data_IF_051751422909
#
_entry.id   IF_051751422909
#
_cell.length_a   1.000
_cell.length_b   1.000
_cell.length_c   1.000
_cell.angle_alpha   90.00
_cell.angle_beta   90.00
_cell.angle_gamma   90.00
#
_symmetry.space_group_name_H-M   'P 1'
#
loop_
_entity.id
_entity.type
_entity.pdbx_description
1 polymer ?
#
# COMPACT_ATOMS: atom_id res chain seq x y z
N UNK A 1 24.17 4.02 12.20
CA UNK A 1 22.97 5.15 12.36
C UNK A 1 22.97 5.72 11.08
N UNK A 2 21.97 5.95 10.86
CA UNK A 2 21.27 7.32 9.58
C UNK A 2 22.43 8.73 9.64
N UNK A 3 23.55 8.43 8.61
CA UNK A 3 24.34 9.96 8.72
C UNK A 3 23.41 10.86 8.23
N UNK A 4 23.87 12.00 8.43
CA UNK A 4 23.42 13.59 7.87
C UNK A 4 23.94 13.96 6.72
N UNK A 5 23.01 14.21 5.60
CA UNK A 5 23.19 14.50 4.28
C UNK A 5 24.17 15.79 4.47
N UNK A 6 25.02 16.06 3.17
CA UNK A 6 26.13 17.04 3.32
C UNK A 6 25.30 18.12 2.20
N UNK A 7 24.56 17.82 1.65
CA UNK A 7 23.22 18.96 1.34
C UNK A 7 21.87 17.95 0.93
N UNK A 8 20.81 18.81 0.36
CA UNK A 8 19.41 18.80 0.40
C UNK A 8 18.81 19.56 -1.08
N UNK A 9 19.12 18.71 -2.29
CA UNK A 9 18.48 19.43 -3.58
C UNK A 9 16.94 19.15 -3.95
N UNK A 10 16.74 20.27 -4.00
CA UNK A 10 15.54 20.13 -5.13
C UNK A 10 15.38 20.65 -6.41
N UNK A 11 15.30 19.74 -7.21
CA UNK A 11 15.27 19.84 -8.99
C UNK A 11 14.08 20.53 -9.09
N UNK A 12 14.02 21.14 -10.64
CA UNK A 12 12.46 21.56 -10.96
C UNK A 12 12.39 20.63 -12.40
N UNK A 13 13.46 20.01 -12.80
CA UNK A 13 13.12 19.63 -14.20
C UNK A 13 14.28 18.17 -14.15
N UNK A 14 13.96 17.70 -15.41
CA UNK A 14 14.81 16.16 -15.50
C UNK A 14 16.26 16.40 -15.85
N UNK A 15 16.48 18.03 -16.32
CA UNK A 15 17.68 18.34 -16.72
C UNK A 15 18.62 18.68 -15.47
N UNK A 16 18.27 19.16 -14.45
CA UNK A 16 18.16 19.14 -12.80
C UNK A 16 18.94 18.42 -12.18
N UNK A 17 18.00 16.99 -12.45
CA UNK A 17 18.34 15.81 -11.85
C UNK A 17 19.41 15.25 -12.65
N UNK A 18 19.55 15.52 -14.24
CA UNK A 18 21.17 14.88 -14.99
C UNK A 18 21.98 15.57 -14.07
N UNK A 19 22.12 16.78 -13.93
CA UNK A 19 23.32 17.56 -13.56
C UNK A 19 23.72 17.26 -12.21
N UNK A 20 22.91 17.15 -11.47
CA UNK A 20 23.12 16.41 -9.85
C UNK A 20 23.27 15.25 -10.00
N UNK A 21 22.88 14.01 -10.42
CA UNK A 21 23.05 12.69 -10.48
C UNK A 21 25.09 12.45 -11.05
N UNK A 22 25.06 13.06 -12.11
CA UNK A 22 26.38 13.12 -12.88
C UNK A 22 27.45 13.53 -12.08
N UNK A 23 27.04 14.29 -11.30
CA UNK A 23 28.68 15.36 -10.16
C UNK A 23 28.77 14.54 -9.22
N UNK A 24 27.59 13.91 -8.66
CA UNK A 24 27.57 13.19 -7.46
C UNK A 24 28.49 11.63 -8.11
N UNK A 25 28.25 11.16 -8.93
CA UNK A 25 28.45 9.74 -9.95
C UNK A 25 30.04 9.84 -9.66
N UNK A 26 30.34 10.95 -10.34
CA UNK A 26 31.60 11.42 -10.22
C UNK A 26 33.14 11.50 -9.48
N UNK A 27 32.13 11.86 -8.85
CA UNK A 27 32.71 12.08 -6.87
C UNK A 27 32.42 11.05 -5.91
N UNK A 28 31.75 9.78 -6.89
CA UNK A 28 31.33 8.71 -5.55
C UNK A 28 30.65 8.88 -4.31
N UNK A 29 29.58 9.98 -4.39
CA UNK A 29 28.49 10.49 -3.44
C UNK A 29 27.40 9.93 -3.49
N UNK A 30 26.98 9.40 -2.47
CA UNK A 30 25.93 8.78 -2.53
C UNK A 30 24.55 9.68 -2.46
N UNK A 31 23.47 9.25 -3.31
CA UNK A 31 22.33 9.89 -3.36
C UNK A 31 21.26 9.20 -3.03
N UNK A 32 19.98 9.86 -1.65
CA UNK A 32 18.95 9.36 -1.36
C UNK A 32 18.10 10.16 -2.40
N UNK A 33 16.86 9.16 -2.83
CA UNK A 33 16.09 10.25 -3.30
C UNK A 33 14.76 10.07 -2.29
N UNK A 34 14.41 11.05 -2.40
CA UNK A 34 12.90 11.46 -1.27
C UNK A 34 12.16 12.41 -2.35
N UNK A 35 10.63 11.95 -1.33
CA UNK A 35 9.62 13.06 -1.71
C UNK A 35 8.58 13.24 -0.28
N UNK A 36 7.91 12.70 -0.70
CA UNK A 36 6.59 12.96 0.43
C UNK A 36 7.03 12.07 1.82
N UNK A 37 8.00 11.02 1.72
CA UNK A 37 8.79 10.29 3.07
C UNK A 37 7.60 9.50 3.80
N UNK A 38 6.69 9.41 3.30
CA UNK A 38 5.34 8.70 3.65
C UNK A 38 5.53 6.96 4.13
N UNK A 39 6.74 6.81 3.38
CA UNK A 39 7.45 5.42 3.51
C UNK A 39 7.98 4.69 4.73
N UNK A 40 7.50 3.52 5.48
CA UNK A 40 7.78 3.06 6.60
C UNK A 40 9.19 2.10 7.41
N UNK A 41 9.68 1.81 5.44
CA UNK A 41 10.86 0.86 5.56
C UNK A 41 12.33 1.39 5.55
N UNK A 42 12.23 3.07 5.73
CA UNK A 42 13.64 3.69 5.50
C UNK A 42 14.27 3.64 4.20
N UNK A 43 13.50 3.77 3.03
CA UNK A 43 14.15 4.02 1.91
C UNK A 43 14.82 5.76 1.90
N UNK A 44 13.81 5.96 2.10
CA UNK A 44 14.00 7.81 1.95
C UNK A 44 14.53 8.38 3.27
N UNK A 45 15.90 7.78 4.11
CA UNK A 45 16.66 7.99 4.93
C UNK A 45 18.26 8.30 4.36
N UNK A 46 19.02 8.52 4.46
CA UNK A 46 19.92 9.33 3.56
C UNK A 46 21.11 7.92 5.13
N UNK A 47 21.31 7.08 4.56
CA UNK A 47 21.86 5.70 5.62
C UNK A 47 23.37 5.55 5.14
N UNK A 48 23.63 6.18 4.04
CA UNK A 48 25.46 7.02 4.08
C UNK A 48 26.07 8.34 3.72
N UNK A 49 24.66 9.17 4.42
CA UNK A 49 24.91 10.78 4.04
C UNK A 49 25.12 11.16 2.21
N UNK A 50 26.18 12.21 2.01
CA UNK A 50 25.86 11.85 0.59
C UNK A 50 24.71 13.56 0.07
N UNK A 51 24.11 13.04 -0.97
CA UNK A 51 22.53 14.47 -1.10
C UNK A 51 21.80 13.37 -0.74
N UNK A 52 20.34 14.60 -0.34
CA UNK A 52 19.24 14.06 -0.42
C UNK A 52 18.49 14.72 -1.81
N UNK A 53 17.92 13.72 -2.37
CA UNK A 53 17.64 14.28 -3.89
C UNK A 53 15.85 14.93 -3.40
N UNK A 54 15.15 15.95 -2.89
CA UNK A 54 14.28 16.06 -2.81
C UNK A 54 13.18 15.88 -4.31
N UNK A 55 12.71 15.33 -4.51
CA UNK A 55 11.60 15.34 -5.53
C UNK A 55 10.21 16.56 -5.81
N UNK A 56 9.53 16.67 -4.48
CA UNK A 56 8.90 17.45 -3.87
C UNK A 56 8.62 18.63 -5.03
N UNK A 57 9.65 18.99 -5.38
CA UNK A 57 9.70 20.42 -6.49
C UNK A 57 9.34 19.74 -8.15
N UNK A 58 9.49 19.10 -7.98
CA UNK A 58 9.12 18.42 -9.46
C UNK A 58 7.71 18.02 -9.79
N UNK A 59 6.21 18.55 -9.69
CA UNK A 59 4.83 18.76 -8.92
C UNK A 59 4.15 18.94 -10.49
N UNK A 60 3.19 18.42 -10.56
CA UNK A 60 2.10 19.26 -10.91
C UNK A 60 1.39 17.87 -12.39
N UNK A 61 0.75 18.10 -12.86
CA UNK A 61 0.04 17.32 -14.05
C UNK A 61 0.58 17.98 -15.51
N UNK A 62 1.03 17.69 -15.83
CA UNK A 62 1.80 17.85 -17.61
C UNK A 62 0.67 17.71 -18.59
N UNK A 63 -0.46 17.06 -18.71
CA UNK A 63 -0.92 16.48 -19.92
C UNK A 63 -2.11 15.79 -19.39
N UNK A 64 -2.71 15.89 -19.88
CA UNK A 64 -4.23 14.94 -19.54
C UNK A 64 -4.82 14.52 -21.06
N UNK A 65 -4.78 13.28 -21.63
CA UNK A 65 -5.18 13.10 -22.59
C UNK A 65 -6.58 12.10 -22.19
N UNK A 66 -7.36 13.07 -22.62
CA UNK A 66 -8.91 12.36 -22.02
C UNK A 66 -9.37 11.12 -23.02
N UNK A 67 -8.54 11.19 -24.40
CA UNK A 67 -9.61 10.12 -25.15
C UNK A 67 -8.73 8.99 -25.13
N UNK A 68 -7.85 8.60 -24.24
CA UNK A 68 -7.18 7.20 -23.81
C UNK A 68 -7.24 7.37 -22.54
N UNK A 69 -7.80 8.14 -21.44
CA UNK A 69 -7.65 8.15 -20.21
C UNK A 69 -5.90 7.77 -19.90
N UNK A 70 -5.14 8.78 -20.12
CA UNK A 70 -3.62 9.07 -19.74
C UNK A 70 -3.57 10.36 -19.12
N UNK A 71 -2.75 10.14 -18.59
CA UNK A 71 -2.14 11.46 -17.38
C UNK A 71 -0.72 11.21 -17.36
N UNK A 72 -0.17 12.28 -18.03
CA UNK A 72 1.31 12.92 -17.57
C UNK A 72 1.68 13.50 -16.58
N UNK A 73 2.19 13.30 -15.18
CA UNK A 73 2.93 13.81 -14.61
C UNK A 73 4.25 13.47 -13.79
N UNK A 74 4.33 14.85 -12.91
CA UNK A 74 5.72 14.60 -12.42
C UNK A 74 5.91 14.01 -11.05
N UNK A 75 6.84 13.27 -10.52
CA UNK A 75 6.79 12.50 -9.61
C UNK A 75 7.04 12.87 -8.12
N UNK A 76 6.74 14.59 -8.06
CA UNK A 76 6.79 15.06 -6.79
C UNK A 76 5.29 15.14 -6.41
N UNK A 77 4.25 15.29 -7.55
CA UNK A 77 2.85 15.44 -7.25
C UNK A 77 2.16 14.89 -6.02
N UNK A 78 1.48 15.13 -5.06
CA UNK A 78 0.84 14.46 -4.27
C UNK A 78 -0.37 14.03 -4.67
N UNK A 79 -1.17 13.26 -3.92
CA UNK A 79 -2.19 12.33 -4.29
C UNK A 79 -3.51 13.36 -4.23
N UNK A 80 -3.15 14.03 -3.30
CA UNK A 80 -4.86 15.29 -3.47
C UNK A 80 -4.53 15.91 -4.23
N UNK A 81 -3.14 16.97 -5.06
CA UNK A 81 -3.11 17.20 -6.03
C UNK A 81 -3.65 16.62 -7.36
N UNK A 82 -3.00 15.38 -7.34
CA UNK A 82 -3.12 14.61 -8.53
C UNK A 82 -4.67 14.49 -9.08
N UNK A 83 -5.36 13.93 -8.01
CA UNK A 83 -6.76 13.75 -8.27
C UNK A 83 -8.01 14.99 -7.88
N UNK A 84 -7.33 16.21 -7.93
CA UNK A 84 -7.87 17.61 -7.89
C UNK A 84 -7.63 18.27 -9.17
N UNK A 85 -6.50 17.72 -9.88
CA UNK A 85 -6.80 18.11 -11.19
C UNK A 85 -6.89 17.00 -12.40
N UNK A 86 -7.24 15.73 -12.16
CA UNK A 86 -8.05 14.67 -12.54
C UNK A 86 -9.69 15.23 -12.82
N UNK A 87 -10.27 15.80 -11.54
CA UNK A 87 -11.78 15.41 -11.70
C UNK A 87 -11.40 17.26 -12.28
N UNK A 88 -11.24 18.23 -13.24
CA UNK A 88 -11.45 18.86 -13.94
C UNK A 88 -11.83 18.44 -15.54
N UNK A 89 -11.26 17.25 -15.44
CA UNK A 89 -11.59 16.36 -16.44
C UNK A 89 -12.43 14.98 -16.28
N UNK A 90 -13.00 15.09 -15.41
CA UNK A 90 -13.63 13.45 -14.69
C UNK A 90 -13.05 12.80 -14.70
N UNK A 91 -12.01 11.91 -14.42
CA UNK A 91 -10.99 11.08 -14.45
C UNK A 91 -10.75 11.05 -13.11
N UNK A 92 -10.08 9.73 -13.02
CA UNK A 92 -9.42 9.42 -11.42
C UNK A 92 -8.34 8.33 -11.89
N UNK A 93 -7.66 8.43 -10.85
CA UNK A 93 -5.99 7.50 -11.16
C UNK A 93 -7.00 5.54 -10.51
N UNK A 94 -7.33 6.81 -9.16
CA UNK A 94 -7.68 5.07 -8.59
C UNK A 94 -7.07 4.65 -7.32
N UNK A 95 -5.86 5.41 -7.42
CA UNK A 95 -4.84 5.18 -6.41
C UNK A 95 -4.49 5.86 -5.21
N UNK A 96 -5.20 4.88 -3.93
CA UNK A 96 -5.32 5.36 -2.73
C UNK A 96 -5.03 4.86 -1.73
N UNK A 97 -3.74 5.02 -1.64
CA UNK A 97 -2.87 4.40 -0.44
C UNK A 97 -3.57 4.78 0.87
N UNK A 98 -2.63 3.77 1.98
CA UNK A 98 -3.33 4.57 3.61
C UNK A 98 -2.71 6.05 3.45
N UNK A 99 -1.30 6.69 3.02
CA UNK A 99 -0.47 7.67 3.09
C UNK A 99 -0.97 8.75 1.80
N UNK A 100 -2.24 8.51 1.15
CA UNK A 100 -2.21 9.69 0.09
C UNK A 100 -2.49 10.72 0.29
N UNK A 101 -2.51 10.93 1.82
CA UNK A 101 -2.12 12.41 1.85
C UNK A 101 -1.15 13.03 1.85
N UNK A 102 -0.06 12.78 2.15
CA UNK A 102 1.15 12.73 2.12
C UNK A 102 2.08 12.23 1.37
N UNK A 103 1.25 11.48 0.62
CA UNK A 103 2.73 10.34 -0.14
C UNK A 103 2.39 10.89 -1.68
N UNK A 104 3.57 10.67 -2.84
CA UNK A 104 3.65 11.56 -4.26
C UNK A 104 3.60 10.06 -5.44
N UNK A 105 3.24 10.42 -6.35
CA UNK A 105 3.12 9.89 -7.57
C UNK A 105 4.82 9.02 -7.60
N UNK A 106 5.90 9.38 -7.55
CA UNK A 106 6.91 9.02 -7.95
C UNK A 106 7.27 8.05 -6.68
N UNK A 107 7.11 8.25 -5.25
CA UNK A 107 6.91 7.66 -4.41
C UNK A 107 6.17 6.20 -4.48
N UNK A 108 5.08 6.24 -4.76
CA UNK A 108 4.12 5.33 -5.17
C UNK A 108 4.82 4.15 -6.43
N UNK A 109 5.41 4.87 -7.16
CA UNK A 109 6.31 4.06 -8.60
C UNK A 109 7.26 3.36 -7.80
N UNK A 110 8.39 4.26 -6.90
CA UNK A 110 9.51 3.78 -6.08
C UNK A 110 8.90 2.83 -5.61
N UNK A 111 7.94 2.48 -4.31
CA UNK A 111 8.13 1.58 -3.42
C UNK A 111 6.95 0.73 -3.71
N UNK A 112 6.33 0.66 -5.26
CA UNK A 112 5.31 -0.63 -5.57
C UNK A 112 4.33 -0.55 -4.90
N UNK A 113 3.57 1.24 -4.67
CA UNK A 113 2.40 1.04 -3.64
C UNK A 113 1.03 0.44 -4.32
N UNK A 114 0.59 -0.05 -3.03
CA UNK A 114 -0.82 -0.36 -3.36
C UNK A 114 -1.93 0.47 -2.51
N UNK A 115 -3.04 0.78 -3.50
CA UNK A 115 -4.22 1.65 -3.38
C UNK A 115 -4.86 0.68 -2.65
N UNK A 116 -5.95 0.98 -1.43
CA UNK A 116 -6.96 0.45 -1.12
C UNK A 116 -8.15 0.18 -2.14
N UNK A 117 -8.31 0.68 -3.23
CA UNK A 117 -9.24 -0.04 -4.31
C UNK A 117 -8.25 -0.42 -5.04
N UNK A 118 -6.93 -1.12 -4.99
CA UNK A 118 -6.80 -2.18 -5.91
C UNK A 118 -7.17 -3.05 -6.58
N UNK A 119 -8.43 -3.72 -6.00
CA UNK A 119 -9.04 -4.92 -6.23
C UNK A 119 -9.75 -4.68 -7.52
N UNK A 120 -10.12 -3.24 -8.48
CA UNK A 120 -10.84 -2.93 -9.01
C UNK A 120 -9.76 -2.42 -9.81
N UNK A 121 -9.12 -1.21 -9.44
CA UNK A 121 -8.06 0.15 -10.46
C UNK A 121 -6.67 -0.98 -10.40
N UNK A 122 -6.19 -2.03 -9.71
CA UNK A 122 -4.73 -2.29 -9.75
C UNK A 122 -3.88 -1.81 -8.55
N UNK A 123 -2.82 -2.53 -8.83
CA UNK A 123 -1.70 -1.73 -7.83
C UNK A 123 -0.97 -0.44 -8.71
N UNK A 124 0.18 0.32 -8.50
CA UNK A 124 0.84 1.23 -9.32
C UNK A 124 1.17 1.00 -10.49
N UNK A 125 1.92 -0.79 -10.36
CA UNK A 125 2.68 -1.26 -11.61
C UNK A 125 1.68 -1.52 -12.86
N UNK A 126 0.74 -1.87 -12.72
CA UNK A 126 -0.35 -1.79 -13.37
C UNK A 126 -1.41 -0.66 -14.17
N UNK A 127 -1.20 0.62 -13.16
CA UNK A 127 -1.02 1.80 -13.67
C UNK A 127 -0.15 2.72 -14.79
N UNK A 128 0.73 1.69 -14.45
CA UNK A 128 2.17 2.83 -15.48
C UNK A 128 2.04 2.57 -16.98
N UNK A 129 1.52 3.46 -17.53
CA UNK A 129 1.61 3.82 -19.18
C UNK A 129 3.34 3.25 -19.57
N UNK A 130 4.03 4.57 -18.64
CA UNK A 130 5.25 4.60 -19.24
C UNK A 130 5.86 5.83 -17.96
N UNK A 131 6.99 5.68 -18.11
CA UNK A 131 8.42 6.27 -17.28
C UNK A 131 9.06 7.02 -18.03
N UNK A 132 9.94 8.22 -17.62
CA UNK A 132 10.88 8.63 -17.88
C UNK A 132 11.90 8.23 -16.39
N UNK A 133 13.44 8.39 -17.06
CA UNK A 133 13.96 7.63 -15.82
C UNK A 133 15.84 8.47 -16.43
N UNK A 134 16.13 8.94 -14.56
CA UNK A 134 17.72 9.62 -15.04
C UNK A 134 18.26 8.12 -14.34
N UNK A 135 19.22 7.68 -15.34
CA UNK A 135 20.22 6.51 -14.51
C UNK A 135 21.20 7.15 -14.21
N UNK A 136 22.51 6.08 -13.08
CA UNK A 136 22.87 6.71 -12.27
C UNK A 136 24.21 7.31 -12.91
N UNK A 137 24.46 7.13 -14.03
CA UNK A 137 25.75 7.73 -14.85
C UNK A 137 24.61 9.13 -15.93
N UNK A 138 23.67 9.17 -15.33
CA UNK A 138 23.27 10.78 -16.36
C UNK A 138 22.40 10.54 -17.25
N UNK A 139 22.37 9.02 -18.17
CA UNK A 139 21.41 9.19 -18.75
C UNK A 139 19.84 9.03 -18.42
N UNK A 140 18.97 9.52 -19.61
CA UNK A 140 17.89 9.62 -19.65
C UNK A 140 17.27 8.43 -20.45
N UNK A 141 16.38 7.67 -20.32
CA UNK A 141 15.77 6.73 -20.65
C UNK A 141 14.33 7.19 -20.77
N UNK A 142 13.55 6.84 -21.89
CA UNK A 142 12.05 6.64 -21.71
C UNK A 142 11.66 4.77 -21.90
N UNK A 143 10.55 4.96 -20.99
CA UNK A 143 9.71 3.19 -21.08
C UNK A 143 8.71 3.42 -21.40
N UNK A 144 7.90 2.58 -21.91
CA UNK A 144 6.38 2.13 -22.79
C UNK A 144 6.08 2.84 -23.59
N UNK A 145 4.75 3.66 -23.41
CA UNK A 145 4.59 4.53 -24.42
C UNK A 145 3.06 3.92 -25.27
N UNK A 146 3.09 2.89 -25.48
CA UNK A 146 1.68 2.27 -25.87
C UNK A 146 1.32 0.79 -24.91
N UNK A 147 0.53 0.96 -25.09
CA UNK A 147 -0.86 -0.10 -24.13
C UNK A 147 -0.72 -1.36 -24.83
N UNK A 148 -0.57 -2.52 -24.22
CA UNK A 148 -0.16 -3.90 -24.67
C UNK A 148 0.80 -3.91 -25.68
N UNK A 149 1.86 -3.72 -25.31
CA UNK A 149 2.78 -3.09 -26.63
C UNK A 149 3.12 -4.83 -27.22
N UNK A 150 2.84 -5.32 -28.27
CA UNK A 150 3.73 -6.51 -28.36
C UNK A 150 5.34 -6.53 -28.89
N UNK A 151 6.19 -5.88 -27.72
CA UNK A 151 7.53 -6.08 -27.94
C UNK A 151 7.81 -6.24 -26.01
N UNK A 152 9.07 -6.51 -26.04
CA UNK A 152 9.50 -6.40 -24.51
C UNK A 152 11.13 -6.64 -24.71
N UNK A 153 11.93 -6.51 -23.49
CA UNK A 153 10.98 -6.70 -22.20
C UNK A 153 10.01 -5.09 -21.85
N UNK A 154 9.49 -5.40 -20.62
CA UNK A 154 8.83 -4.52 -20.38
C UNK A 154 9.76 -3.89 -19.08
N UNK A 155 10.42 -2.50 -19.53
CA UNK A 155 11.38 -2.11 -18.76
C UNK A 155 11.28 -1.23 -17.87
N UNK A 156 9.60 -1.04 -17.73
CA UNK A 156 8.95 -0.10 -16.75
C UNK A 156 8.89 -0.70 -15.29
N UNK A 157 8.97 -2.38 -15.19
CA UNK A 157 8.71 -3.24 -14.30
C UNK A 157 10.29 -3.10 -13.70
N UNK A 158 11.63 -2.89 -13.90
CA UNK A 158 12.37 -2.73 -13.22
C UNK A 158 13.05 -1.14 -12.38
N UNK A 159 12.02 -0.36 -13.08
CA UNK A 159 12.37 0.86 -11.65
C UNK A 159 10.92 1.01 -10.63
N UNK A 160 9.95 0.04 -11.09
CA UNK A 160 8.77 0.12 -9.91
C UNK A 160 9.12 -1.10 -9.00
N UNK A 161 9.57 -0.06 -7.40
CA UNK A 161 9.46 -1.05 -6.30
C UNK A 161 10.97 -1.05 -6.14
N UNK A 162 11.94 -0.16 -7.10
CA UNK A 162 13.46 -0.01 -6.99
C UNK A 162 14.47 1.25 -5.96
N UNK A 163 13.03 1.22 -5.15
CA UNK A 163 13.64 2.78 -4.42
C UNK A 163 14.44 3.76 -4.71
N UNK A 164 14.40 4.04 -5.59
CA UNK A 164 14.97 4.94 -6.56
C UNK A 164 16.73 4.33 -6.76
N UNK A 165 17.00 3.44 -6.56
CA UNK A 165 18.22 2.68 -6.59
C UNK A 165 19.01 2.08 -7.99
N UNK A 166 18.24 1.91 -8.58
CA UNK A 166 18.12 1.64 -10.30
C UNK A 166 17.99 3.26 -11.18
N UNK A 167 17.53 4.33 -10.43
CA UNK A 167 17.08 5.43 -11.59
C UNK A 167 16.34 6.15 -10.41
N UNK A 168 16.39 7.66 -10.74
CA UNK A 168 15.82 8.77 -10.16
C UNK A 168 14.52 8.60 -11.51
N UNK A 169 13.35 8.40 -10.91
CA UNK A 169 11.63 9.02 -11.57
C UNK A 169 11.74 10.40 -12.18
N UNK A 170 11.56 10.65 -13.38
CA UNK A 170 11.33 12.23 -13.39
C UNK A 170 10.26 12.59 -14.50
N UNK A 171 9.20 11.85 -14.81
CA UNK A 171 7.81 11.66 -15.55
C UNK A 171 7.19 10.10 -15.17
N UNK A 172 5.89 10.71 -14.90
CA UNK A 172 5.38 9.26 -15.29
C UNK A 172 4.20 9.35 -16.37
N UNK A 173 3.43 8.53 -16.89
CA UNK A 173 2.32 8.36 -17.82
C UNK A 173 1.48 7.51 -17.26
N UNK A 174 0.32 7.37 -16.18
CA UNK A 174 -0.58 6.25 -15.75
C UNK A 174 -1.58 6.73 -16.46
N UNK A 175 -2.84 5.30 -16.27
CA UNK A 175 -3.53 5.37 -16.31
C UNK A 175 -4.77 6.01 -15.91
N UNK A 176 -5.88 6.96 -16.11
CA UNK A 176 -6.83 7.01 -15.59
C UNK A 176 -8.45 6.68 -15.67
N UNK A 177 -9.40 6.64 -15.18
CA UNK A 177 -10.35 6.00 -15.19
C UNK A 177 -11.60 7.27 -15.29
N UNK A 178 -12.86 6.78 -15.64
CA UNK A 178 -13.60 7.96 -15.89
C UNK A 178 -14.37 7.72 -14.47
N UNK A 179 -14.39 8.87 -13.69
CA UNK A 179 -15.07 9.37 -12.03
C UNK A 179 -16.61 7.99 -12.64
N UNK A 180 -16.71 7.32 -11.61
CA UNK A 180 -17.81 6.69 -11.49
C UNK A 180 -19.15 6.97 -11.27
N UNK A 181 -20.41 6.51 -12.34
CA UNK A 181 -21.55 7.56 -11.92
C UNK A 181 -22.26 6.89 -10.56
N UNK A 182 -21.87 5.93 -10.09
CA UNK A 182 -22.43 5.14 -8.87
C UNK A 182 -21.60 4.50 -7.94
N UNK A 183 -21.63 4.49 -6.99
CA UNK A 183 -21.04 3.91 -5.78
C UNK A 183 -22.13 3.30 -4.57
N UNK A 184 -21.84 1.92 -4.73
CA UNK A 184 -22.52 0.68 -3.90
C UNK A 184 -21.72 0.19 -2.94
N UNK A 185 -22.64 -0.20 -1.58
CA UNK A 185 -21.63 -0.90 -0.51
C UNK A 185 -22.75 -1.98 0.35
N UNK A 186 -21.56 -2.93 0.83
CA UNK A 186 -22.66 -3.88 1.34
C UNK A 186 -21.19 -4.23 2.60
N UNK A 187 -21.75 -4.73 3.77
CA UNK A 187 -21.21 -5.67 4.57
C UNK A 187 -21.59 -7.26 5.22
N UNK A 188 -21.00 -8.01 5.62
CA UNK A 188 -21.26 -9.27 6.02
C UNK A 188 -20.22 -9.60 7.39
N UNK A 189 -20.73 -10.42 7.94
CA UNK A 189 -20.47 -11.06 9.47
C UNK A 189 -19.96 -12.50 8.86
N UNK A 190 -18.70 -13.17 9.36
CA UNK A 190 -18.45 -14.71 9.04
C UNK A 190 -18.31 -14.86 10.52
N UNK A 191 -18.41 -16.19 10.17
CA UNK A 191 -18.70 -17.37 11.76
C UNK A 191 -16.85 -17.17 12.29
N UNK A 192 -16.07 -17.36 10.55
CA UNK A 192 -14.76 -17.37 11.16
C UNK A 192 -13.84 -16.45 9.80
N UNK A 193 -12.33 -16.08 10.28
CA UNK A 193 -11.83 -15.72 9.14
C UNK A 193 -11.67 -16.94 8.04
N UNK A 194 -11.72 -18.00 8.36
CA UNK A 194 -10.98 -18.81 7.12
C UNK A 194 -12.57 -18.68 6.05
N UNK A 195 -13.73 -18.34 7.07
CA UNK A 195 -15.50 -18.36 5.82
C UNK A 195 -14.98 -17.14 4.99
N UNK A 196 -14.80 -16.42 5.60
CA UNK A 196 -14.51 -15.10 4.74
C UNK A 196 -13.13 -15.26 3.62
N UNK A 197 -12.27 -15.69 4.25
CA UNK A 197 -11.23 -15.73 3.01
C UNK A 197 -11.82 -17.06 1.80
N UNK A 198 -12.35 -17.94 2.14
CA UNK A 198 -12.75 -18.76 0.90
C UNK A 198 -14.37 -17.86 0.30
N UNK A 199 -15.43 -17.00 0.60
CA UNK A 199 -16.15 -16.23 0.00
C UNK A 199 -15.03 -15.06 -0.72
N UNK A 200 -14.44 -14.31 -0.65
CA UNK A 200 -14.08 -13.67 -0.59
C UNK A 200 -12.81 -14.40 -2.61
N UNK A 201 -12.41 -15.23 -2.02
CA UNK A 201 -11.56 -16.25 -2.94
C UNK A 201 -12.49 -16.36 -4.19
N UNK A 202 -13.61 -17.14 -4.04
CA UNK A 202 -15.04 -17.15 -4.94
C UNK A 202 -15.15 -16.27 -5.44
N UNK A 203 -15.50 -14.94 -5.20
CA UNK A 203 -15.93 -13.68 -5.84
C UNK A 203 -15.01 -13.34 -6.39
N UNK A 204 -13.61 -13.03 -6.20
CA UNK A 204 -12.27 -12.79 -6.88
C UNK A 204 -12.59 -14.18 -8.52
N UNK A 205 -12.26 -15.41 -8.32
CA UNK A 205 -12.20 -15.86 -9.19
C UNK A 205 -13.68 -16.37 -10.21
N UNK A 206 -14.94 -15.53 -9.59
CA UNK A 206 -15.81 -15.30 -10.77
C UNK A 206 -15.70 -14.19 -11.42
N UNK A 207 -14.87 -13.04 -11.21
CA UNK A 207 -13.86 -11.97 -11.98
C UNK A 207 -15.03 -10.70 -11.07
N UNK A 208 -15.88 -11.06 -10.21
CA UNK A 208 -16.70 -9.75 -8.94
C UNK A 208 -15.39 -9.07 -8.42
N UNK A 209 -14.67 -8.13 -8.98
CA UNK A 209 -13.35 -7.44 -8.38
C UNK A 209 -13.95 -5.88 -8.10
N UNK A 210 -14.79 -6.17 -6.76
CA UNK A 210 -15.22 -4.23 -6.61
C UNK A 210 -13.96 -3.65 -5.89
N UNK A 211 -14.14 -2.66 -6.51
CA UNK A 211 -13.45 -1.77 -5.64
C UNK A 211 -12.43 -1.54 -4.31
N UNK A 212 -13.07 -2.32 -2.76
CA UNK A 212 -12.87 -2.54 -1.85
C UNK A 212 -13.37 -3.65 -1.70
N UNK A 213 -12.99 -4.89 -1.54
CA UNK A 213 -12.59 -6.07 -0.68
C UNK A 213 -11.85 -6.54 0.32
N UNK A 214 -12.35 -6.20 1.92
CA UNK A 214 -11.52 -6.84 2.93
C UNK A 214 -11.95 -7.14 3.66
N UNK A 215 -11.30 -7.98 4.27
CA UNK A 215 -11.75 -9.06 5.42
C UNK A 215 -10.70 -8.93 7.20
N UNK A 216 -12.00 -8.28 7.65
CA UNK A 216 -10.77 -8.16 9.32
C UNK A 216 -11.32 -9.05 10.38
N UNK A 217 -10.01 -9.65 10.59
CA UNK A 217 -10.53 -10.85 11.63
C UNK A 217 -11.08 -10.40 12.57
N UNK A 218 -11.83 -11.09 14.21
CA UNK A 218 -12.74 -10.93 14.99
C UNK A 218 -12.04 -9.67 16.07
N UNK A 219 -10.49 -9.79 16.30
CA UNK A 219 -10.02 -8.87 17.07
C UNK A 219 -9.28 -7.70 16.39
N UNK A 220 -8.89 -7.60 14.78
CA UNK A 220 -9.39 -6.20 14.67
C UNK A 220 -10.72 -5.23 14.22
N UNK A 221 -11.84 -6.00 13.33
CA UNK A 221 -13.14 -5.91 13.40
C UNK A 221 -13.83 -5.28 14.91
N UNK A 222 -13.42 -5.93 15.77
CA UNK A 222 -14.07 -5.13 17.44
C UNK A 222 -12.91 -3.80 17.32
N UNK A 223 -11.40 -3.75 17.35
CA UNK A 223 -11.42 -2.97 17.35
C UNK A 223 -11.03 -1.60 17.38
N UNK A 224 -11.06 -1.64 15.68
CA UNK A 224 -11.35 -0.78 14.53
C UNK A 224 -12.39 -0.51 13.80
N UNK A 225 -13.83 -1.51 14.09
CA UNK A 225 -14.72 -1.61 13.07
C UNK A 225 -15.98 -1.36 13.87
N UNK A 226 -16.11 -1.69 15.21
CA UNK A 226 -17.28 -2.04 15.75
C UNK A 226 -17.68 -3.20 16.14
N UNK A 227 -16.50 -4.10 15.93
CA UNK A 227 -17.49 -5.64 15.85
C UNK A 227 -17.63 -5.96 17.55
N UNK A 228 -18.05 -7.18 17.25
CA UNK A 228 -18.73 -7.88 18.19
C UNK A 228 -17.24 -8.93 19.42
N UNK A 229 -16.45 -9.39 18.39
CA UNK A 229 -15.37 -9.81 18.88
C UNK A 229 -15.06 -11.19 18.34
N UNK A 230 -16.45 -11.85 17.97
CA UNK A 230 -16.78 -12.88 17.83
C UNK A 230 -16.37 -13.55 16.27
N UNK A 231 -17.42 -12.53 15.59
CA UNK A 231 -17.24 -12.64 14.13
C UNK A 231 -16.26 -11.88 13.25
N UNK A 232 -15.85 -11.78 12.03
CA UNK A 232 -15.41 -11.44 11.49
C UNK A 232 -16.06 -10.65 10.47
N UNK A 233 -15.22 -9.72 10.03
CA UNK A 233 -16.04 -8.29 9.21
C UNK A 233 -15.57 -8.25 8.05
N UNK A 234 -16.24 -8.20 6.64
CA UNK A 234 -16.15 -7.98 5.23
C UNK A 234 -17.05 -6.87 5.18
N UNK A 235 -16.01 -5.70 4.75
CA UNK A 235 -16.40 -4.36 4.10
C UNK A 235 -16.20 -4.67 3.03
N UNK A 236 -17.29 -4.15 1.59
CA UNK A 236 -17.57 -4.32 0.22
C UNK A 236 -17.66 -2.59 -0.08
N UNK A 237 -17.13 -2.27 -0.75
CA UNK A 237 -17.47 -0.70 -1.60
C UNK A 237 -17.62 -1.18 -3.46
N UNK A 238 -18.14 -1.05 -4.13
CA UNK A 238 -18.21 -0.71 -5.20
C UNK A 238 -18.16 0.44 -6.48
N UNK A 239 -17.44 0.89 -7.30
CA UNK A 239 -18.08 1.79 -8.11
C UNK A 239 -17.87 1.75 -9.66
N UNK A 240 -18.67 2.34 -10.92
CA UNK A 240 -18.24 2.06 -11.62
C UNK A 240 -20.07 2.41 -12.96
N UNK A 241 -20.33 1.51 -13.63
CA UNK A 241 -21.67 1.66 -14.12
C UNK A 241 -22.08 0.96 -13.33
N UNK A 242 -23.89 1.32 -13.55
CA UNK A 242 -24.87 0.29 -12.50
C UNK A 242 -24.95 -1.05 -12.27
N UNK A 243 -24.93 -1.41 -13.83
CA UNK A 243 -25.29 -2.81 -14.28
C UNK A 243 -23.83 -3.80 -13.50
N UNK A 244 -22.88 -3.12 -14.00
CA UNK A 244 -21.80 -3.46 -13.34
C UNK A 244 -21.20 -4.06 -11.92
N UNK A 245 -22.04 -2.68 -11.21
CA UNK A 245 -21.88 -3.10 -9.81
C UNK A 245 -23.10 -3.93 -9.34
N UNK A 246 -23.97 -3.72 -9.81
CA UNK A 246 -24.72 -4.73 -9.61
C UNK A 246 -24.48 -5.96 -9.62
N UNK A 247 -24.44 -6.76 -10.65
CA UNK A 247 -23.53 -7.58 -10.91
C UNK A 247 -22.51 -8.12 -10.02
N UNK A 248 -21.54 -7.32 -10.05
CA UNK A 248 -20.57 -7.32 -8.86
C UNK A 248 -21.14 -7.74 -7.37
N UNK A 249 -21.53 -7.00 -7.00
CA UNK A 249 -22.28 -7.15 -5.64
C UNK A 249 -23.41 -8.04 -5.56
N UNK A 250 -24.00 -8.87 -6.46
CA UNK A 250 -24.59 -9.89 -6.54
C UNK A 250 -23.86 -11.42 -6.34
N UNK A 251 -22.65 -11.52 -7.44
CA UNK A 251 -21.46 -12.32 -7.21
C UNK A 251 -21.09 -12.24 -5.66
N UNK A 252 -20.75 -11.25 -5.09
CA UNK A 252 -20.34 -11.45 -3.69
C UNK A 252 -21.29 -11.66 -2.58
N UNK A 253 -22.51 -11.29 -2.47
CA UNK A 253 -23.18 -11.85 -1.43
C UNK A 253 -23.67 -13.06 -1.76
N UNK A 254 -23.65 -13.81 -3.07
CA UNK A 254 -23.81 -15.28 -2.98
C UNK A 254 -22.85 -15.81 -2.87
N UNK A 255 -21.53 -15.35 -3.21
CA UNK A 255 -20.04 -15.94 -1.78
C UNK A 255 -20.34 -16.24 -0.71
N UNK A 256 -20.56 -15.31 -0.01
CA UNK A 256 -20.64 -14.82 0.98
C UNK A 256 -21.54 -15.57 1.90
N UNK A 257 -23.02 -15.32 1.70
CA UNK A 257 -24.37 -16.45 2.20
C UNK A 257 -23.36 -17.80 1.49
N UNK A 258 -23.21 -18.00 1.00
CA UNK A 258 -22.67 -19.55 0.81
C UNK A 258 -21.34 -20.21 1.93
N UNK A 259 -20.82 -19.35 2.40
CA UNK A 259 -19.71 -19.50 3.38
C UNK A 259 -20.90 -19.14 4.88
N UNK A 260 -21.45 -19.15 4.95
CA UNK A 260 -22.48 -18.71 6.05
C UNK A 260 -22.36 -17.36 6.70
N UNK A 261 -22.10 -15.95 5.54
CA UNK A 261 -22.34 -14.89 6.01
C UNK A 261 -24.17 -14.36 6.60
N UNK A 262 -23.85 -13.37 7.73
CA UNK A 262 -24.85 -12.53 7.50
C UNK A 262 -24.51 -11.10 7.11
N UNK A 263 -26.00 -10.34 6.76
CA UNK A 263 -25.35 -9.02 6.47
C UNK A 263 -25.11 -8.26 7.63
N UNK A 264 -24.27 -7.74 7.57
CA UNK A 264 -23.44 -6.87 8.40
C UNK A 264 -24.05 -4.95 8.15
N UNK A 265 -24.22 -3.98 9.03
CA UNK A 265 -24.58 -2.49 8.96
C UNK A 265 -24.03 -2.04 7.63
N UNK A 266 -24.64 -1.31 6.91
CA UNK A 266 -23.63 -0.79 5.90
C UNK A 266 -22.73 0.30 6.30
N UNK A 267 -23.34 0.84 7.10
CA UNK A 267 -22.35 2.30 7.72
C UNK A 267 -21.01 1.70 8.76
N UNK A 268 -20.38 0.27 8.38
CA UNK A 268 -19.71 0.06 8.82
C UNK A 268 -18.82 0.22 7.53
N UNK A 269 -19.09 0.48 6.90
CA UNK A 269 -17.77 0.78 5.51
C UNK A 269 -17.83 2.23 5.48
N UNK A 270 -18.62 3.23 6.15
CA UNK A 270 -19.07 4.60 5.95
C UNK A 270 -18.13 4.84 6.75
N UNK A 271 -17.74 4.44 8.18
CA UNK A 271 -16.88 4.14 9.04
C UNK A 271 -15.84 3.94 8.89
N UNK A 272 -15.35 2.52 8.13
CA UNK A 272 -13.80 2.76 7.71
C UNK A 272 -13.58 3.63 6.25
N UNK A 273 -14.20 4.19 5.66
CA UNK A 273 -14.12 5.39 4.45
C UNK A 273 -13.70 6.74 5.07
N UNK A 274 -14.18 7.10 6.55
CA UNK A 274 -14.15 8.32 7.08
C UNK A 274 -12.75 8.01 8.15
N UNK A 275 -12.01 7.13 8.34
CA UNK A 275 -11.05 6.81 8.90
C UNK A 275 -10.00 5.83 8.42
N UNK A 276 -9.88 5.17 7.47
CA UNK A 276 -9.07 4.76 6.74
C UNK A 276 -7.64 5.01 7.05
N UNK A 277 -7.44 6.54 6.86
CA UNK A 277 -6.55 7.29 6.65
C UNK A 277 -5.49 7.31 7.98
N UNK A 278 -6.48 7.34 9.23
CA UNK A 278 -5.91 7.65 10.87
C UNK A 278 -5.38 6.29 11.14
N UNK A 279 -4.07 7.29 11.37
CA UNK A 279 -3.36 6.00 12.64
C UNK A 279 -3.02 6.75 13.55
N UNK A 280 -3.43 7.84 14.33
CA UNK A 280 -3.60 8.21 15.47
C UNK A 280 -3.81 7.61 16.48
N UNK A 281 -4.57 6.72 16.10
CA UNK A 281 -4.72 5.53 17.66
C UNK A 281 -3.09 4.54 17.62
N UNK A 282 -2.82 4.13 16.99
CA UNK A 282 -1.16 3.53 16.83
C UNK A 282 -0.48 4.88 17.53
N UNK A 283 -0.17 5.33 16.98
CA UNK A 283 0.72 6.45 17.96
C UNK A 283 0.04 6.70 18.88
N UNK A 284 -1.09 6.74 19.87
CA UNK A 284 -1.18 7.43 21.47
C UNK A 284 -0.69 6.06 21.57
N UNK A 285 -0.82 4.67 21.10
CA UNK A 285 -0.41 3.30 21.68
C UNK A 285 0.94 3.44 22.20
N UNK A 286 2.17 3.87 21.27
CA UNK A 286 3.16 4.28 21.03
C UNK A 286 3.23 5.06 22.51
N UNK A 287 3.17 6.28 21.91
CA UNK A 287 3.48 6.89 23.14
C UNK A 287 2.98 6.48 24.62
N UNK A 288 2.34 5.68 24.85
CA UNK A 288 2.52 4.93 25.98
C UNK A 288 2.97 4.16 26.53
N UNK A 289 4.02 3.83 25.63
CA UNK A 289 5.00 3.00 25.79
C UNK A 289 4.89 0.96 25.55
N UNK A 290 3.78 1.22 24.51
CA UNK A 290 3.53 -0.45 23.86
C UNK A 290 4.20 -0.33 22.79
N UNK A 291 5.33 -1.09 22.18
CA UNK A 291 5.57 -1.49 20.65
C UNK A 291 4.23 -1.98 20.25
N UNK A 292 4.68 -1.32 19.16
CA UNK A 292 3.35 -1.25 17.84
C UNK A 292 3.84 -1.36 16.85
N UNK A 293 3.51 -2.37 15.59
CA UNK A 293 3.84 -2.27 14.18
C UNK A 293 2.57 -3.14 13.17
N UNK A 294 3.09 -3.08 12.23
CA UNK A 294 2.55 -4.05 11.10
C UNK A 294 3.20 -4.84 10.02
N UNK A 295 2.60 -5.75 9.56
CA UNK A 295 3.99 -6.31 8.82
C UNK A 295 2.70 -7.33 7.56
N UNK A 296 2.52 -6.76 6.15
CA UNK A 296 1.98 -7.09 5.32
C UNK A 296 2.71 -8.21 4.36
N UNK A 297 2.03 -9.29 4.26
CA UNK A 297 2.35 -10.56 3.69
C UNK A 297 1.68 -11.11 2.49
N UNK A 298 1.97 -11.20 1.23
CA UNK A 298 0.88 -11.86 -0.05
C UNK A 298 1.22 -13.62 0.27
N UNK A 299 0.57 -13.93 -0.11
CA UNK A 299 0.22 -15.45 -0.41
C UNK A 299 -0.32 -15.86 -1.23
N UNK A 300 -0.40 -17.07 -2.24
CA UNK A 300 -1.58 -17.10 -2.86
C UNK A 300 -2.77 -18.14 -1.88
N UNK A 301 -4.03 -17.85 -2.26
CA UNK A 301 -5.13 -18.50 -1.89
C UNK A 301 -4.90 -20.10 -0.89
N UNK A 302 -4.42 -20.77 -1.54
CA UNK A 302 -4.16 -22.15 -0.88
C UNK A 302 -3.63 -22.13 0.55
N UNK A 303 -2.34 -20.85 0.45
CA UNK A 303 -1.26 -20.15 2.16
C UNK A 303 -1.75 -19.49 2.90
N UNK A 304 -3.13 -18.47 2.52
CA UNK A 304 -3.58 -17.47 3.22
C UNK A 304 -4.09 -18.09 4.36
N UNK A 305 -4.48 -19.10 4.76
CA UNK A 305 -5.31 -19.98 6.05
C UNK A 305 -4.02 -19.88 6.98
N UNK A 306 -2.98 -20.84 6.32
CA UNK A 306 -1.86 -21.29 7.41
C UNK A 306 -0.95 -20.15 7.38
N UNK A 307 -0.60 -19.26 6.72
CA UNK A 307 0.02 -18.16 6.90
C UNK A 307 -0.66 -17.39 7.95
N UNK A 308 -1.76 -17.15 7.83
CA UNK A 308 -2.57 -16.40 8.84
C UNK A 308 -2.85 -16.89 10.25
N UNK A 309 -2.97 -18.05 10.41
CA UNK A 309 -3.03 -18.84 11.61
C UNK A 309 -1.09 -19.34 12.35
N UNK A 310 -0.55 -19.15 11.38
CA UNK A 310 1.45 -19.60 11.74
C UNK A 310 1.38 -18.00 12.57
N UNK A 311 1.45 -16.68 11.72
CA UNK A 311 1.96 -15.67 12.18
C UNK A 311 1.09 -15.16 13.51
N UNK A 312 -0.32 -15.88 13.51
CA UNK A 312 -0.81 -15.26 14.80
C UNK A 312 -0.24 -16.42 16.10
N UNK A 313 -0.12 -17.58 15.70
CA UNK A 313 0.66 -17.77 16.79
C UNK A 313 1.92 -17.71 17.20
N UNK A 314 2.75 -17.82 16.13
CA UNK A 314 4.50 -17.67 16.29
C UNK A 314 4.21 -16.13 17.34
N UNK A 315 3.32 -15.05 16.83
CA UNK A 315 3.64 -13.68 17.38
C UNK A 315 2.96 -13.28 19.03
N UNK A 316 1.96 -14.32 18.81
CA UNK A 316 1.88 -14.38 19.98
C UNK A 316 2.05 -15.47 21.25
N UNK A 317 3.67 -16.44 20.80
CA UNK A 317 4.10 -16.81 21.50
C UNK A 317 5.49 -15.88 22.13
N UNK A 318 5.43 -14.66 21.64
CA UNK A 318 6.40 -13.80 21.84
C UNK A 318 6.41 -13.23 23.56
N UNK A 319 7.25 -13.58 24.31
CA UNK A 319 7.18 -13.17 25.99
C UNK A 319 7.11 -11.60 25.45
N UNK A 320 5.89 -10.86 26.24
CA UNK A 320 5.45 -9.75 26.24
C UNK A 320 4.61 -9.02 24.86
N UNK A 321 4.04 -10.21 23.86
CA UNK A 321 3.00 -9.87 23.00
C UNK A 321 1.35 -10.09 23.66
N UNK A 322 0.82 -8.63 23.42
CA UNK A 322 -0.15 -8.35 24.13
C UNK A 322 -1.47 -8.84 22.83
N UNK A 323 -1.17 -8.67 21.58
CA UNK A 323 -2.74 -8.20 20.37
C UNK A 323 -1.62 -8.81 19.40
N UNK A 324 -2.06 -9.53 18.68
CA UNK A 324 -2.22 -9.95 17.00
C UNK A 324 -3.13 -9.79 16.69
N UNK A 325 -3.57 -9.01 15.73
CA UNK A 325 -4.59 -8.88 14.41
C UNK A 325 -4.96 -8.89 12.91
N UNK A 326 -5.38 -9.28 12.20
CA UNK A 326 -5.14 -9.44 10.49
C UNK A 326 -6.63 -9.24 9.88
N UNK A 327 -5.95 -8.69 8.99
CA UNK A 327 -6.82 -8.69 7.70
C UNK A 327 -6.31 -8.69 6.26
N UNK A 328 -7.29 -8.84 5.29
CA UNK A 328 -6.87 -9.50 3.86
C UNK A 328 -7.33 -7.61 3.48
N UNK A 329 -5.83 -7.20 3.08
CA UNK A 329 -6.17 -5.82 2.68
C UNK A 329 -6.29 -5.79 1.09
N UNK A 330 -5.98 -6.67 0.32
CA UNK A 330 -5.59 -6.70 -1.23
C UNK A 330 -6.24 -8.01 -1.84
N UNK A 331 -6.87 -8.02 -2.52
CA UNK A 331 -7.16 -9.32 -3.55
C UNK A 331 -6.88 -9.62 -4.79
N UNK A 332 -6.41 -10.83 -5.26
CA UNK A 332 -5.75 -10.74 -6.84
C UNK A 332 -6.38 -11.77 -7.21
N UNK A 333 -6.82 -12.31 -8.38
CA UNK A 333 -6.96 -13.32 -9.26
C UNK A 333 -6.36 -14.86 -7.99
N UNK A 334 -5.19 -15.22 -7.76
CA UNK A 334 -4.46 -16.14 -7.34
C UNK A 334 -4.08 -16.15 -5.75
N UNK A 335 -3.90 -14.61 -5.26
CA UNK A 335 -3.68 -14.88 -4.09
C UNK A 335 -4.18 -13.45 -3.16
N UNK A 336 -3.87 -13.00 -2.18
CA UNK A 336 -4.72 -11.87 -1.69
C UNK A 336 -3.12 -11.40 -0.42
N UNK A 337 -3.04 -10.59 -0.42
CA UNK A 337 -2.31 -9.94 0.97
C UNK A 337 -3.03 -9.85 2.30
N UNK A 338 -1.97 -9.99 3.42
CA UNK A 338 -2.65 -9.70 4.81
C UNK A 338 -1.87 -8.80 5.32
N UNK A 339 -2.92 -7.85 6.50
CA UNK A 339 -1.83 -6.91 6.80
C UNK A 339 -2.39 -7.75 8.31
N UNK A 340 -0.90 -7.54 8.84
CA UNK A 340 -0.75 -8.21 10.22
C UNK A 340 -0.70 -6.83 11.66
N UNK A 341 -1.24 -6.45 12.29
CA UNK A 341 -1.36 -5.67 13.33
C UNK A 341 -0.74 -6.63 14.68
N UNK A 342 0.21 -6.16 15.22
CA UNK A 342 0.84 -7.28 16.57
C UNK A 342 1.22 -5.70 17.58
N UNK A 343 0.94 -5.84 18.63
CA UNK A 343 1.34 -5.14 19.78
C UNK A 343 1.78 -5.96 20.91
N UNK A 344 3.22 -5.49 21.50
CA UNK A 344 3.50 -5.56 22.72
C UNK A 344 3.68 -4.31 23.79
N UNK A 345 4.10 -5.14 24.76
CA UNK A 345 4.29 -4.18 26.15
C UNK A 345 5.65 -4.85 27.34
N UNK A 346 6.30 -4.00 27.11
CA UNK A 346 7.59 -4.60 28.23
C UNK A 346 6.89 -4.22 29.69
N UNK A 347 7.78 -5.02 30.82
CA UNK A 347 6.93 -4.70 32.47
C UNK A 347 6.96 -3.26 32.52
N UNK A 348 8.03 -2.14 31.96
CA UNK A 348 7.92 -1.02 32.45
C UNK A 348 6.89 -0.51 31.21
N UNK A 349 6.59 0.90 31.91
CA UNK A 349 5.94 2.11 30.87
C UNK A 349 6.54 2.98 30.14
N UNK A 350 7.59 3.24 31.17
CA UNK A 350 8.42 4.57 30.70
C UNK A 350 9.97 4.12 29.66
N UNK A 351 9.55 5.27 28.95
CA UNK A 351 10.44 4.92 27.49
C UNK A 351 11.53 5.94 28.30
N UNK A 352 12.56 5.28 28.37
CA UNK A 352 14.09 6.16 28.41
C UNK A 352 15.08 5.33 28.23
N UNK A 353 16.17 5.62 28.35
CA UNK A 353 17.49 4.74 28.18
C UNK A 353 17.53 3.72 28.98
N UNK A 354 17.18 3.04 29.99
CA UNK A 354 17.25 1.75 30.30
C UNK A 354 16.40 0.64 29.93
N UNK A 355 14.74 1.38 29.37
CA UNK A 355 14.07 0.97 28.94
C UNK A 355 14.59 0.52 27.24
N UNK A 356 14.77 1.33 26.44
CA UNK A 356 14.56 1.28 25.14
C UNK A 356 15.37 -0.12 24.21
N UNK A 357 16.31 -0.96 25.39
CA UNK A 357 16.83 -1.86 24.50
C UNK A 357 15.93 -3.05 24.50
N UNK A 358 15.27 -2.81 25.63
CA UNK A 358 13.97 -3.76 25.89
C UNK A 358 12.87 -3.83 25.07
N UNK A 359 12.42 -2.40 25.21
CA UNK A 359 11.33 -2.21 23.55
C UNK A 359 11.96 -2.77 22.26
N UNK A 360 13.26 -2.29 21.86
CA UNK A 360 13.93 -2.89 20.58
C UNK A 360 14.32 -4.68 20.88
N UNK A 361 14.26 -5.33 21.69
CA UNK A 361 14.10 -6.69 21.81
C UNK A 361 12.96 -6.94 21.63
N UNK A 362 12.08 -6.27 22.03
CA UNK A 362 10.60 -7.01 22.14
C UNK A 362 10.23 -6.79 20.50
N UNK A 363 10.98 -5.93 20.20
CA UNK A 363 10.12 -5.40 18.33
C UNK A 363 10.81 -6.33 17.79
N UNK A 364 11.93 -6.95 17.71
CA UNK A 364 12.67 -7.67 17.24
C UNK A 364 12.32 -8.89 17.37
N UNK A 365 12.02 -9.38 18.27
CA UNK A 365 11.70 -10.53 18.72
C UNK A 365 9.89 -11.00 17.68
N UNK A 366 9.19 -9.98 18.02
CA UNK A 366 8.00 -10.09 17.39
C UNK A 366 8.09 -10.15 15.73
N UNK A 367 8.88 -9.34 15.37
CA UNK A 367 9.46 -9.29 13.64
C UNK A 367 9.79 -10.61 13.60
N UNK A 368 10.46 -11.24 13.99
CA UNK A 368 11.19 -12.13 13.95
C UNK A 368 10.88 -13.15 14.00
N UNK A 369 9.27 -13.57 14.34
CA UNK A 369 8.33 -14.37 15.03
C UNK A 369 7.88 -14.59 13.55
N UNK A 370 7.03 -13.61 13.30
CA UNK A 370 5.93 -13.10 12.33
C UNK A 370 6.56 -13.79 10.99
N UNK A 371 7.63 -12.48 10.69
CA UNK A 371 8.70 -13.05 9.39
C UNK A 371 8.56 -14.81 9.06
N UNK A 372 9.07 -15.24 9.61
CA UNK A 372 9.91 -16.80 9.88
C UNK A 372 8.19 -18.01 9.80
N UNK A 373 7.70 -17.12 10.51
CA UNK A 373 6.33 -17.93 10.44
C UNK A 373 5.33 -17.77 8.90
N UNK A 374 5.64 -16.53 8.34
CA UNK A 374 4.81 -16.08 7.22
C UNK A 374 5.67 -16.99 6.10
N UNK A 375 6.84 -17.08 5.81
CA UNK A 375 8.01 -17.64 4.98
C UNK A 375 7.68 -18.90 4.83
N UNK A 376 7.74 -19.40 6.31
CA UNK A 376 7.85 -21.21 6.74
C UNK A 376 6.39 -21.83 6.22
N UNK A 377 5.30 -20.54 5.92
CA UNK A 377 3.58 -21.46 5.99
C UNK A 377 3.66 -20.71 4.28
N UNK A 378 4.42 -20.60 3.56
CA UNK A 378 4.28 -19.96 2.21
C UNK A 378 4.29 -18.45 1.86
N UNK A 379 4.06 -17.56 2.40
CA UNK A 379 3.85 -16.23 2.02
C UNK A 379 5.03 -15.66 1.66
N UNK A 380 5.31 -14.05 1.08
CA UNK A 380 6.16 -13.51 0.74
C UNK A 380 6.23 -12.40 2.01
N UNK A 381 7.15 -11.76 2.10
CA UNK A 381 7.69 -10.41 2.66
C UNK A 381 7.70 -9.15 1.97
#
# INVERSE_FOLDING_TARGET
MPQLPVAVVSPRDTAEVQRIVTVCARRDVPITVTAGRSGVSGASVPMFGGVVLDMTAMSGVVSVDNTSGVVEVLPGTFGPDLEQALAQHNLTVGHFPQSFDISTVGGWIACLGAGQFSTRYGKINEMIVGLEIVLADGSVISTGGAPAAAHGPDASSLFVGSEGTLGVVTRAWLRAHDVAPVRKKSAYFFPSFADGVKAMREAIRAHATPAVLRLYDAVEAQRSHGGDGANSTLIVLDDGELEIVDATLAVVDRCARAHGATAAPVERVDHWLAHRNDTSGLQALTKKGFVIDTMEVAAPWSKIGAVYQGVLEATRSVDGARSVSAHVSHSYLDGACIYFTFVGQISSRDINDATTAEHQALYVAMWNAAQRAALAAGGNL
#
